data_IF_241198502810
#
_entry.id   IF_241198502810
#
_cell.length_a   1.000
_cell.length_b   1.000
_cell.length_c   1.000
_cell.angle_alpha   90.00
_cell.angle_beta   90.00
_cell.angle_gamma   90.00
#
_symmetry.space_group_name_H-M   'P 1'
#
loop_
_entity.id
_entity.type
_entity.pdbx_description
1 polymer ?
#
# COMPACT_ATOMS: atom_id res chain seq x y z
N UNK A 1 -41.14 -2.36 6.68
CA UNK A 1 -39.30 -2.14 6.69
C UNK A 1 -38.98 -1.37 5.12
N UNK A 2 -38.27 -0.41 5.06
CA UNK A 2 -38.35 0.24 3.81
C UNK A 2 -36.58 -0.56 3.29
N UNK A 3 -36.70 -0.80 1.88
CA UNK A 3 -35.40 -1.54 0.97
C UNK A 3 -34.60 -0.29 0.65
N UNK A 4 -33.36 -0.33 1.08
CA UNK A 4 -32.48 0.23 0.86
C UNK A 4 -31.91 0.66 -0.56
N UNK A 5 -31.15 1.81 -0.80
CA UNK A 5 -30.69 2.52 -2.36
C UNK A 5 -29.51 1.73 -1.97
N UNK A 6 -29.08 0.49 -3.00
CA UNK A 6 -27.53 0.25 -3.05
C UNK A 6 -27.02 0.73 -4.45
N UNK A 7 -25.80 1.64 -4.43
CA UNK A 7 -25.21 1.76 -5.74
C UNK A 7 -23.81 1.24 -5.81
N UNK A 8 -23.80 -0.33 -6.37
CA UNK A 8 -22.62 -1.42 -6.52
C UNK A 8 -21.78 -1.09 -7.81
N UNK A 9 -20.80 -0.93 -7.82
CA UNK A 9 -19.98 -1.21 -8.81
C UNK A 9 -20.21 -2.10 -9.50
N UNK A 10 -19.77 -2.24 -11.30
CA UNK A 10 -19.59 -3.68 -12.02
C UNK A 10 -18.74 -4.47 -11.05
N UNK A 11 -18.62 -5.69 -11.68
CA UNK A 11 -18.17 -6.92 -11.25
C UNK A 11 -17.99 -7.46 -9.42
N UNK A 12 -18.76 -6.82 -8.87
CA UNK A 12 -19.16 -7.14 -7.47
C UNK A 12 -20.63 -8.29 -7.51
N UNK A 13 -20.86 -8.74 -5.81
CA UNK A 13 -21.32 -9.11 -5.39
C UNK A 13 -22.98 -7.40 -5.29
N UNK A 14 -24.51 -8.10 -5.38
CA UNK A 14 -25.41 -7.36 -5.73
C UNK A 14 -25.97 -6.82 -3.69
N UNK A 15 -24.95 -7.26 -3.31
CA UNK A 15 -25.42 -7.04 -1.53
C UNK A 15 -27.03 -7.28 -1.38
N UNK A 16 -27.95 -7.55 -1.95
CA UNK A 16 -29.30 -7.57 -1.91
C UNK A 16 -29.74 -8.65 -0.59
N UNK A 17 -29.01 -9.53 -0.55
CA UNK A 17 -29.33 -10.83 0.25
C UNK A 17 -29.12 -10.76 1.65
N UNK A 18 -27.91 -9.28 2.26
CA UNK A 18 -27.64 -8.85 3.37
C UNK A 18 -28.89 -8.03 4.30
N UNK A 19 -28.94 -8.49 5.54
CA UNK A 19 -30.03 -7.84 6.04
C UNK A 19 -29.99 -6.29 6.85
N UNK A 20 -30.45 -5.60 5.74
CA UNK A 20 -30.12 -4.02 5.53
C UNK A 20 -31.44 -3.23 6.43
N UNK A 21 -32.15 -4.03 6.58
CA UNK A 21 -33.75 -3.54 7.32
C UNK A 21 -32.94 -3.96 9.05
N UNK A 22 -32.13 -3.87 9.93
CA UNK A 22 -31.19 -3.86 11.17
C UNK A 22 -30.27 -2.82 10.94
N UNK A 23 -29.69 -2.42 12.23
CA UNK A 23 -28.40 -2.52 12.23
C UNK A 23 -27.15 -3.26 12.13
N UNK A 24 -25.78 -3.13 11.43
CA UNK A 24 -24.92 -3.53 11.54
C UNK A 24 -24.64 -4.38 12.84
N UNK A 25 -24.45 -4.23 14.01
CA UNK A 25 -24.18 -4.83 15.14
C UNK A 25 -25.18 -5.98 15.13
N UNK A 26 -26.51 -5.74 14.98
CA UNK A 26 -27.43 -6.98 14.89
C UNK A 26 -27.57 -7.99 13.65
N UNK A 27 -26.42 -7.79 13.06
CA UNK A 27 -26.48 -9.10 12.10
C UNK A 27 -26.15 -10.38 12.11
N UNK A 28 -26.94 -11.40 11.72
CA UNK A 28 -26.48 -12.82 12.00
C UNK A 28 -26.74 -13.04 10.97
N UNK A 29 -25.75 -13.59 9.74
CA UNK A 29 -25.82 -13.56 8.55
C UNK A 29 -25.03 -14.88 8.20
N UNK A 30 -25.13 -15.95 7.29
CA UNK A 30 -24.33 -16.83 6.90
C UNK A 30 -22.99 -16.45 6.04
N UNK A 31 -23.15 -14.93 5.59
CA UNK A 31 -21.89 -14.40 4.26
C UNK A 31 -20.78 -13.63 5.58
N UNK A 32 -21.25 -13.34 7.00
CA UNK A 32 -20.66 -12.75 8.06
C UNK A 32 -19.26 -13.55 8.33
N UNK A 33 -18.13 -13.32 8.04
CA UNK A 33 -16.65 -13.51 8.71
C UNK A 33 -16.18 -12.47 9.55
N UNK A 34 -14.92 -13.54 10.37
CA UNK A 34 -14.70 -12.73 11.06
C UNK A 34 -13.61 -12.11 11.05
N UNK A 35 -12.36 -10.97 10.70
CA UNK A 35 -11.50 -10.37 10.43
C UNK A 35 -10.63 -9.64 11.22
N UNK A 36 -9.42 -9.87 11.26
CA UNK A 36 -8.76 -9.25 12.17
C UNK A 36 -8.82 -7.28 11.86
N UNK A 37 -9.78 -6.86 13.08
CA UNK A 37 -9.92 -5.51 13.18
C UNK A 37 -9.04 -4.38 13.77
N UNK A 38 -8.94 -3.38 13.83
CA UNK A 38 -8.32 -1.94 14.70
C UNK A 38 -9.64 -2.44 15.33
N UNK A 39 -9.09 -0.99 16.21
CA UNK A 39 -10.28 -0.25 17.11
C UNK A 39 -11.39 1.05 15.90
N UNK A 40 -12.65 0.67 15.83
CA UNK A 40 -13.40 1.66 14.62
C UNK A 40 -14.10 2.12 15.99
N UNK A 41 -14.45 3.72 15.50
CA UNK A 41 -15.40 4.48 15.87
C UNK A 41 -16.86 4.52 14.92
N UNK A 42 -16.74 3.49 14.26
CA UNK A 42 -18.16 3.21 13.32
C UNK A 42 -18.14 1.66 13.16
N UNK A 43 -19.55 1.22 13.64
CA UNK A 43 -19.63 -0.08 13.01
C UNK A 43 -19.19 -0.76 11.88
N UNK A 44 -18.36 -1.50 11.95
CA UNK A 44 -17.95 -1.84 10.53
C UNK A 44 -18.41 -4.11 11.15
N UNK A 45 -18.76 -4.37 9.71
CA UNK A 45 -18.43 -5.75 9.52
C UNK A 45 -18.26 -6.53 7.99
N UNK A 46 -17.49 -7.85 8.30
CA UNK A 46 -16.84 -8.33 7.27
C UNK A 46 -18.29 -9.14 6.74
N UNK A 47 -17.93 -9.34 5.28
CA UNK A 47 -19.18 -10.55 4.30
C UNK A 47 -17.95 -11.09 3.54
N UNK A 48 -18.40 -12.22 3.01
CA UNK A 48 -17.93 -13.26 2.21
C UNK A 48 -18.80 -13.63 1.12
N UNK A 49 -18.24 -13.34 -0.10
CA UNK A 49 -18.79 -13.85 -1.31
C UNK A 49 -18.01 -14.64 -2.38
N UNK A 50 -18.24 -15.25 -3.34
CA UNK A 50 -17.29 -15.77 -4.14
C UNK A 50 -16.17 -15.09 -5.29
N UNK A 51 -16.81 -13.57 -5.11
CA UNK A 51 -15.23 -12.43 -5.66
C UNK A 51 -14.81 -12.24 -4.70
N UNK A 52 -15.02 -12.39 -2.67
CA UNK A 52 -14.06 -12.01 -2.50
C UNK A 52 -14.93 -11.71 -0.67
N UNK A 53 -13.94 -11.38 -0.01
CA UNK A 53 -14.15 -10.52 1.01
C UNK A 53 -14.28 -8.95 1.16
N UNK A 54 -15.70 -8.25 1.85
CA UNK A 54 -15.74 -7.19 1.66
C UNK A 54 -16.07 -6.91 3.02
N UNK A 55 -15.63 -5.00 3.41
CA UNK A 55 -15.89 -4.71 4.52
C UNK A 55 -16.98 -3.86 4.60
N UNK A 56 -17.94 -3.54 5.26
CA UNK A 56 -19.22 -2.89 5.54
C UNK A 56 -18.80 -1.69 6.50
N UNK A 57 -19.12 -0.25 6.39
CA UNK A 57 -18.91 0.65 7.45
C UNK A 57 -20.24 1.15 7.21
N UNK A 58 -21.37 0.93 8.49
CA UNK A 58 -22.21 1.89 8.79
C UNK A 58 -21.76 3.82 9.28
N UNK A 59 -22.06 4.87 8.76
CA UNK A 59 -21.71 6.09 8.71
C UNK A 59 -23.20 6.61 8.45
N UNK A 60 -23.42 8.19 9.17
CA UNK A 60 -24.42 8.82 8.77
C UNK A 60 -24.12 9.47 7.32
N UNK A 61 -25.23 9.13 6.55
CA UNK A 61 -25.44 8.91 4.56
C UNK A 61 -24.61 10.58 4.28
N UNK A 62 -24.27 11.36 4.65
CA UNK A 62 -23.53 12.20 4.18
C UNK A 62 -22.22 12.05 3.99
N UNK A 63 -21.49 10.99 5.36
CA UNK A 63 -20.16 10.85 5.46
C UNK A 63 -19.97 9.47 4.79
N UNK A 64 -21.04 9.02 4.91
CA UNK A 64 -20.72 7.72 3.46
C UNK A 64 -20.24 7.83 2.03
N UNK A 65 -21.25 9.05 1.90
CA UNK A 65 -21.16 9.50 0.24
C UNK A 65 -19.99 10.29 -0.03
N UNK A 66 -19.85 10.80 1.31
CA UNK A 66 -18.00 11.44 1.37
C UNK A 66 -16.89 10.25 1.24
N UNK A 67 -17.00 10.05 2.52
CA UNK A 67 -15.89 8.57 2.24
C UNK A 67 -15.92 7.79 0.78
N UNK A 68 -16.81 7.45 0.73
CA UNK A 68 -17.33 6.93 -0.78
C UNK A 68 -16.62 7.27 -2.05
N UNK A 69 -16.13 8.56 -2.67
CA UNK A 69 -15.86 9.60 -3.20
C UNK A 69 -14.66 9.45 -2.94
N UNK A 70 -14.14 9.75 -1.87
CA UNK A 70 -12.97 9.98 -1.75
C UNK A 70 -12.28 8.45 -1.97
N UNK A 71 -12.48 7.55 -1.08
CA UNK A 71 -11.99 6.48 -1.44
C UNK A 71 -11.70 6.19 -3.37
N UNK A 72 -12.81 6.61 -3.71
CA UNK A 72 -13.15 6.59 -5.41
C UNK A 72 -11.66 7.13 -6.30
N UNK A 73 -11.77 8.54 -5.95
CA UNK A 73 -10.92 9.31 -6.27
C UNK A 73 -9.79 8.76 -6.36
N UNK A 74 -8.86 8.52 -4.76
CA UNK A 74 -7.92 7.32 -4.54
C UNK A 74 -7.74 6.53 -5.93
N UNK A 75 -8.51 5.13 -5.30
CA UNK A 75 -8.72 4.54 -6.38
C UNK A 75 -8.34 4.68 -8.03
N UNK A 76 -9.03 5.50 -8.99
CA UNK A 76 -8.61 6.11 -9.90
C UNK A 76 -7.56 6.85 -10.15
N UNK A 77 -6.63 7.50 -9.43
CA UNK A 77 -5.33 7.97 -9.07
C UNK A 77 -4.22 7.53 -9.14
N UNK A 78 -4.79 5.60 -9.00
CA UNK A 78 -3.97 4.37 -8.34
C UNK A 78 -2.97 4.44 -7.08
N UNK A 79 -3.91 5.41 -5.94
CA UNK A 79 -3.44 5.55 -4.77
C UNK A 79 -3.70 4.42 -3.77
N UNK A 80 -2.95 4.42 -2.64
CA UNK A 80 -2.94 2.98 -1.58
C UNK A 80 -4.01 3.42 -0.92
N UNK A 81 -5.29 2.78 -1.07
CA UNK A 81 -6.70 3.08 -0.33
C UNK A 81 -7.34 1.94 -0.53
N UNK A 82 -8.53 1.89 0.61
CA UNK A 82 -9.47 0.96 0.20
C UNK A 82 -10.16 0.88 -1.01
N UNK A 83 -10.27 -0.12 -2.13
CA UNK A 83 -11.09 0.22 -2.44
C UNK A 83 -12.43 0.11 -2.49
N UNK A 84 -13.17 0.99 -2.87
CA UNK A 84 -14.73 1.19 -2.81
C UNK A 84 -15.22 0.61 -3.67
N UNK A 85 -16.60 -0.46 -3.31
CA UNK A 85 -17.45 -1.36 -4.12
C UNK A 85 -18.60 -0.75 -4.08
N UNK A 86 -19.04 -0.08 -3.10
CA UNK A 86 -20.93 0.40 -3.33
C UNK A 86 -21.08 1.52 -1.77
N UNK A 87 -22.37 2.04 -2.63
CA UNK A 87 -22.72 3.19 -1.36
C UNK A 87 -24.28 2.32 -1.01
N UNK A 88 -24.54 2.42 0.42
CA UNK A 88 -25.95 2.06 0.49
C UNK A 88 -26.35 3.35 1.42
N UNK A 89 -27.99 4.08 0.89
CA UNK A 89 -28.43 4.57 1.83
C UNK A 89 -29.94 3.84 2.49
N UNK A 90 -30.50 3.81 3.45
CA UNK A 90 -31.51 4.07 4.35
C UNK A 90 -32.88 4.99 4.15
N UNK A 91 -32.99 5.20 3.10
CA UNK A 91 -34.12 6.80 3.35
C UNK A 91 -34.99 6.38 3.96
N UNK A 92 -35.20 5.59 4.81
CA UNK A 92 -36.42 5.21 6.63
C UNK A 92 -35.63 5.86 7.70
N UNK A 93 -34.62 6.42 7.11
CA UNK A 93 -33.89 6.44 8.54
C UNK A 93 -33.33 7.91 8.61
N UNK A 94 -33.38 8.93 9.83
CA UNK A 94 -32.59 10.12 9.65
C UNK A 94 -31.36 10.41 9.00
N UNK A 95 -30.88 11.17 8.14
CA UNK A 95 -29.77 10.97 7.09
C UNK A 95 -28.59 11.56 8.15
N UNK A 96 -28.80 11.62 9.89
CA UNK A 96 -27.63 11.80 10.35
C UNK A 96 -27.59 11.07 11.49
N UNK A 97 -28.17 10.31 11.44
CA UNK A 97 -28.26 8.38 12.12
C UNK A 97 -26.68 8.28 11.90
N UNK A 98 -26.23 7.44 13.14
CA UNK A 98 -25.30 6.24 12.20
C UNK A 98 -26.32 5.08 11.66
N UNK A 99 -25.92 4.27 10.71
CA UNK A 99 -26.28 3.48 9.37
C UNK A 99 -27.43 3.94 8.76
N UNK A 100 -27.79 5.15 8.52
CA UNK A 100 -28.37 6.19 7.34
C UNK A 100 -27.42 5.74 5.82
N UNK A 101 -26.21 5.61 6.37
CA UNK A 101 -25.44 5.33 5.08
C UNK A 101 -24.82 3.83 5.32
N UNK A 102 -24.10 3.60 4.62
CA UNK A 102 -23.12 2.47 4.45
C UNK A 102 -21.78 2.70 3.16
N UNK A 103 -20.58 2.14 3.54
CA UNK A 103 -20.08 2.05 2.23
C UNK A 103 -19.65 0.61 2.41
N UNK A 104 -19.41 0.07 1.16
CA UNK A 104 -18.42 -1.54 0.93
C UNK A 104 -17.65 -0.97 0.57
N UNK A 105 -16.57 -1.64 0.89
CA UNK A 105 -15.32 -1.27 0.28
C UNK A 105 -14.68 -2.97 -0.18
N UNK A 106 -13.82 -3.80 -0.41
CA UNK A 106 -13.16 -4.66 -0.64
C UNK A 106 -12.39 -4.69 -0.04
N UNK A 107 -12.54 -5.92 0.95
CA UNK A 107 -11.42 -6.22 2.13
C UNK A 107 -10.14 -6.07 1.34
N UNK A 108 -8.97 -5.59 1.82
CA UNK A 108 -7.63 -5.55 1.67
C UNK A 108 -6.95 -6.80 1.76
N UNK A 109 -6.52 -8.00 0.74
CA UNK A 109 -5.92 -8.83 1.14
C UNK A 109 -4.62 -9.01 1.45
N UNK A 110 -4.30 -9.88 2.36
CA UNK A 110 -3.21 -10.18 2.81
C UNK A 110 -2.74 -9.08 3.95
N UNK A 111 -3.69 -8.55 4.29
CA UNK A 111 -3.76 -7.56 5.29
C UNK A 111 -3.40 -7.38 6.52
N UNK A 112 -3.04 -6.46 7.61
CA UNK A 112 -3.11 -6.49 9.08
C UNK A 112 -2.93 -5.00 9.84
N UNK A 113 -3.74 -4.97 10.55
CA UNK A 113 -3.62 -3.71 11.60
C UNK A 113 -2.23 -3.86 12.25
N UNK A 114 -1.79 -2.58 12.89
CA UNK A 114 -1.00 -2.20 13.22
C UNK A 114 -0.18 -2.83 14.67
N UNK A 115 -1.32 -3.41 14.97
CA UNK A 115 -1.47 -3.99 16.70
C UNK A 115 -1.08 -5.43 16.44
N UNK A 116 -0.70 -5.87 14.64
CA UNK A 116 0.10 -7.08 14.88
C UNK A 116 1.11 -6.59 15.10
N UNK A 117 1.79 -6.10 14.40
CA UNK A 117 3.33 -5.34 14.61
C UNK A 117 3.93 -4.91 16.04
N UNK A 118 3.15 -5.12 16.54
CA UNK A 118 3.77 -4.54 18.29
C UNK A 118 4.07 -5.79 19.09
N UNK A 119 4.93 -5.81 19.38
CA UNK A 119 5.52 -6.73 20.57
C UNK A 119 5.74 -5.84 21.75
N UNK A 120 5.44 -6.38 23.15
CA UNK A 120 5.09 -5.72 24.11
C UNK A 120 4.94 -3.98 23.61
N UNK A 121 5.67 -3.45 24.60
CA UNK A 121 5.52 -1.79 24.58
C UNK A 121 5.96 -1.09 22.83
N UNK A 122 6.12 -1.93 21.95
CA UNK A 122 6.70 -1.30 20.43
C UNK A 122 6.17 -2.01 19.44
N UNK A 123 6.63 -1.62 18.41
CA UNK A 123 7.00 -2.62 17.12
C UNK A 123 7.86 -3.31 16.57
N UNK A 124 8.80 -3.39 17.77
CA UNK A 124 10.12 -4.68 17.18
C UNK A 124 11.06 -4.43 16.42
N UNK A 125 11.50 -4.90 15.64
CA UNK A 125 12.55 -4.84 14.26
C UNK A 125 12.00 -4.18 13.32
N UNK A 126 10.72 -4.33 13.45
CA UNK A 126 9.65 -3.79 11.86
C UNK A 126 10.11 -2.36 12.28
N UNK A 127 9.54 -1.55 13.44
CA UNK A 127 9.39 -0.28 13.64
C UNK A 127 9.97 0.73 12.37
N UNK A 128 11.20 0.60 12.00
CA UNK A 128 11.28 1.36 10.48
C UNK A 128 10.48 1.26 9.91
N UNK A 129 10.12 0.29 9.07
CA UNK A 129 9.54 -0.37 7.83
C UNK A 129 8.25 0.19 8.32
N UNK A 130 7.44 -0.08 9.40
CA UNK A 130 6.08 0.79 9.43
C UNK A 130 5.98 2.03 9.57
N UNK A 131 6.95 2.89 9.85
CA UNK A 131 7.35 4.52 10.29
C UNK A 131 7.52 4.84 8.45
N UNK A 132 8.29 4.25 8.10
CA UNK A 132 8.62 4.49 6.45
C UNK A 132 7.48 4.16 5.84
N UNK A 133 6.53 2.85 5.58
CA UNK A 133 5.42 2.83 5.13
C UNK A 133 4.05 4.31 5.58
N UNK A 134 3.90 4.27 6.34
CA UNK A 134 3.22 4.85 6.98
C UNK A 134 3.37 6.53 6.22
N UNK A 135 4.94 7.43 6.44
CA UNK A 135 5.51 8.51 6.06
C UNK A 135 5.44 8.46 4.05
N UNK A 136 5.41 7.22 3.72
CA UNK A 136 5.74 7.01 2.37
C UNK A 136 3.55 7.48 1.82
N UNK A 137 2.70 6.77 2.45
CA UNK A 137 1.42 6.80 2.11
C UNK A 137 1.40 8.57 2.39
N UNK A 138 1.62 9.26 4.06
CA UNK A 138 1.29 10.83 3.78
C UNK A 138 1.68 11.41 3.06
N UNK A 139 2.80 11.38 2.21
CA UNK A 139 3.51 12.17 1.26
C UNK A 139 2.82 11.28 0.02
N UNK A 140 2.38 9.89 0.02
CA UNK A 140 1.50 10.28 -1.59
C UNK A 140 0.00 10.83 -1.51
N UNK A 141 -0.56 11.05 -0.60
CA UNK A 141 -1.83 11.51 -0.44
C UNK A 141 -1.60 12.81 -0.42
N UNK A 142 -0.65 13.63 0.32
CA UNK A 142 -0.23 15.24 -0.04
C UNK A 142 -0.26 15.57 -1.24
N UNK A 143 0.16 14.85 -2.04
CA UNK A 143 0.95 15.10 -3.40
C UNK A 143 -0.24 15.03 -4.34
N UNK A 144 -1.71 14.13 -3.87
CA UNK A 144 -2.48 14.18 -5.04
C UNK A 144 -3.64 15.50 -4.29
N UNK A 145 -3.06 16.35 -3.61
CA UNK A 145 -3.85 17.25 -3.07
C UNK A 145 -4.80 16.77 -1.53
N UNK A 146 -4.73 15.72 -1.23
CA UNK A 146 -5.78 15.17 0.16
C UNK A 146 -4.81 15.66 1.32
N UNK A 147 -5.92 15.99 1.76
CA UNK A 147 -5.58 16.31 3.36
C UNK A 147 -6.55 15.57 4.21
N UNK A 148 -6.24 14.55 4.77
CA UNK A 148 -6.33 13.11 5.80
C UNK A 148 -7.79 13.85 6.71
N UNK A 149 -7.07 14.53 7.56
CA UNK A 149 -7.65 15.40 8.62
C UNK A 149 -7.82 14.54 9.85
N UNK A 150 -7.48 13.20 9.90
CA UNK A 150 -7.96 11.79 10.79
C UNK A 150 -6.76 10.60 10.82
N UNK A 151 -5.38 11.22 10.16
CA UNK A 151 -4.58 9.95 10.39
C UNK A 151 -4.09 9.47 11.52
N UNK A 152 -4.32 8.23 11.63
CA UNK A 152 -4.57 7.20 12.65
C UNK A 152 -3.74 6.30 12.52
N UNK A 153 -2.87 5.06 13.02
CA UNK A 153 -2.27 3.96 12.63
C UNK A 153 -3.39 2.75 12.18
N UNK A 154 -4.56 3.49 13.11
CA UNK A 154 -5.65 2.42 13.03
C UNK A 154 -6.60 3.10 11.58
N UNK A 155 -6.22 4.09 11.06
CA UNK A 155 -7.01 4.45 9.98
C UNK A 155 -5.89 3.63 8.49
N UNK A 156 -5.45 2.77 9.04
CA UNK A 156 -4.18 1.92 8.12
C UNK A 156 -4.10 0.74 8.14
N UNK A 157 -4.07 -0.13 7.27
CA UNK A 157 -3.98 -1.46 7.07
C UNK A 157 -2.31 -1.57 6.01
N UNK A 158 -1.23 -2.69 6.70
CA UNK A 158 -0.36 -2.87 6.70
C UNK A 158 -0.03 -3.81 5.64
N UNK A 159 0.44 -4.16 4.86
CA UNK A 159 0.78 -5.19 4.11
C UNK A 159 2.53 -5.99 3.85
N UNK A 160 2.99 -7.20 3.65
CA UNK A 160 4.48 -7.20 3.61
C UNK A 160 4.87 -7.40 2.57
N UNK A 161 5.48 -6.41 1.70
CA UNK A 161 6.14 -5.94 0.45
C UNK A 161 7.38 -6.72 0.16
N UNK A 162 7.69 -7.65 -0.46
CA UNK A 162 9.14 -8.14 -0.45
C UNK A 162 10.10 -7.47 0.66
N UNK A 163 10.09 -7.99 2.03
CA UNK A 163 11.01 -7.48 2.98
C UNK A 163 10.68 -5.93 3.53
N UNK A 164 9.51 -5.30 2.61
CA UNK A 164 9.28 -3.89 3.28
C UNK A 164 8.03 -3.96 3.66
N UNK A 165 7.24 -2.63 4.56
CA UNK A 165 6.22 -3.24 4.84
C UNK A 165 5.06 -2.20 3.81
N UNK A 166 3.89 -2.32 3.39
CA UNK A 166 3.10 -1.21 2.47
C UNK A 166 2.10 -0.79 3.43
N UNK A 167 1.71 0.54 3.35
CA UNK A 167 0.54 0.88 4.00
C UNK A 167 -0.93 1.34 3.07
N UNK A 168 -1.76 1.31 3.35
CA UNK A 168 -2.80 1.59 2.62
C UNK A 168 -4.14 2.10 3.53
N UNK A 169 -4.44 3.56 3.52
CA UNK A 169 -5.57 4.05 3.45
C UNK A 169 -6.89 3.22 3.81
N UNK A 170 -7.67 3.10 5.36
CA UNK A 170 -9.55 2.53 4.68
C UNK A 170 -10.38 3.37 5.65
N UNK A 171 -9.77 4.51 5.72
CA UNK A 171 -10.73 5.69 6.17
C UNK A 171 -10.25 6.95 5.71
N UNK A 172 -11.44 7.62 5.18
CA UNK A 172 -11.65 8.34 4.30
C UNK A 172 -12.78 9.65 5.32
N UNK A 173 -13.34 9.38 5.98
CA UNK A 173 -14.67 9.75 6.22
C UNK A 173 -14.45 12.02 6.77
N UNK A 174 -13.40 11.95 7.03
CA UNK A 174 -12.69 13.15 7.63
C UNK A 174 -11.89 13.91 6.61
N UNK A 175 -11.44 13.53 5.80
CA UNK A 175 -10.63 13.93 4.43
C UNK A 175 -10.87 14.95 3.45
N UNK A 176 -9.82 15.76 3.02
CA UNK A 176 -10.50 16.79 2.31
C UNK A 176 -9.39 16.91 0.65
N UNK A 177 -10.60 17.24 -0.18
CA UNK A 177 -9.51 17.05 -1.60
C UNK A 177 -9.34 18.65 -2.48
N UNK A 178 -8.32 19.04 -2.32
CA UNK A 178 -7.52 20.03 -2.49
C UNK A 178 -7.19 20.21 -4.23
N UNK A 179 -6.83 21.38 -4.54
CA UNK A 179 -6.03 21.03 -5.81
C UNK A 179 -4.58 21.09 -5.62
N UNK A 180 -4.08 21.40 -4.51
CA UNK A 180 -2.50 21.28 -3.63
C UNK A 180 -2.95 21.72 -2.27
N UNK A 181 -2.43 21.16 -1.50
CA UNK A 181 -2.23 21.53 -0.41
C UNK A 181 -1.34 22.19 -0.01
N UNK A 182 -1.31 23.61 0.95
CA UNK A 182 -0.41 24.58 1.70
C UNK A 182 0.99 24.06 2.65
N UNK A 183 1.92 24.47 2.46
CA UNK A 183 2.39 23.93 3.74
C UNK A 183 1.76 24.08 4.96
N UNK A 184 1.05 24.63 5.17
CA UNK A 184 0.48 25.03 6.48
C UNK A 184 -0.66 23.48 6.60
N UNK A 185 -1.20 23.29 5.66
CA UNK A 185 -2.49 22.24 5.51
C UNK A 185 -1.05 21.07 5.70
N UNK A 186 -0.26 20.86 5.34
CA UNK A 186 0.28 19.50 5.43
C UNK A 186 0.98 19.53 6.84
N UNK A 187 1.74 20.61 7.31
CA UNK A 187 1.65 20.84 8.81
C UNK A 187 0.44 20.17 10.05
N UNK A 188 -0.38 20.91 10.01
CA UNK A 188 -1.65 20.59 10.31
C UNK A 188 -1.93 19.09 10.57
N UNK A 189 -2.03 18.59 9.12
CA UNK A 189 -2.46 17.23 8.95
C UNK A 189 -1.16 16.07 9.75
N UNK A 190 -0.12 16.81 9.64
CA UNK A 190 1.17 16.29 10.44
C UNK A 190 1.16 16.31 11.96
N UNK A 191 0.04 17.05 12.59
CA UNK A 191 0.22 17.54 13.93
C UNK A 191 -1.33 16.37 14.11
N UNK A 192 -2.48 16.54 13.55
CA UNK A 192 -3.25 15.36 14.13
C UNK A 192 -2.63 14.24 13.98
N UNK A 193 -1.44 14.07 12.92
CA UNK A 193 -1.54 12.32 13.21
C UNK A 193 -0.44 12.01 14.03
N UNK A 194 0.29 12.72 14.74
CA UNK A 194 1.23 12.98 15.75
C UNK A 194 0.70 12.54 17.00
N UNK A 195 -0.46 13.49 17.27
CA UNK A 195 -1.04 13.32 18.60
C UNK A 195 -2.53 12.25 18.27
N UNK A 196 -2.90 11.70 17.66
CA UNK A 196 -3.52 10.74 17.21
C UNK A 196 -2.76 9.08 17.63
N UNK A 197 -1.26 9.42 16.87
CA UNK A 197 -0.58 8.40 16.85
C UNK A 197 0.24 8.27 18.26
N UNK A 198 0.14 9.24 18.98
CA UNK A 198 0.57 9.52 20.56
C UNK A 198 -0.64 8.87 21.18
N UNK A 199 -1.61 9.02 21.50
CA UNK A 199 -3.00 8.63 22.12
C UNK A 199 -3.31 6.92 21.32
N UNK A 200 -2.79 6.76 20.43
CA UNK A 200 -3.09 5.38 20.20
C UNK A 200 -1.81 4.22 21.26
N UNK A 201 -0.80 4.67 21.31
CA UNK A 201 0.16 4.35 21.79
C UNK A 201 -0.07 3.99 22.96
N UNK A 202 -0.32 5.31 23.46
CA UNK A 202 -1.45 5.39 25.26
C UNK A 202 -2.26 4.46 25.40
N UNK A 203 -3.00 4.22 24.67
CA UNK A 203 -4.08 3.39 24.93
C UNK A 203 -3.62 1.78 24.54
N UNK A 204 -2.41 1.44 24.09
CA UNK A 204 -1.51 0.05 24.06
C UNK A 204 -1.40 -0.29 25.26
N UNK A 205 -0.38 0.89 25.81
CA UNK A 205 0.68 0.58 27.22
C UNK A 205 -0.33 0.76 28.12
N UNK A 206 -1.61 0.97 28.43
CA UNK A 206 -2.52 0.82 29.28
C UNK A 206 -3.26 -0.44 29.15
N UNK A 207 -3.17 -0.81 28.07
CA UNK A 207 -4.03 -2.31 27.93
C UNK A 207 -3.33 -3.59 28.05
N UNK A 208 -1.99 -3.15 27.91
CA UNK A 208 -1.08 -3.87 28.22
C UNK A 208 -0.07 -3.35 30.02
N UNK A 209 -0.52 -2.74 30.92
CA UNK A 209 -0.72 -2.13 31.99
C UNK A 209 0.68 -1.38 32.19
N UNK A 210 1.37 -1.10 31.31
CA UNK A 210 3.36 -0.78 31.68
C UNK A 210 2.68 0.74 31.24
N UNK A 211 3.90 1.67 31.42
CA UNK A 211 4.36 2.64 31.18
C UNK A 211 4.75 2.48 29.76
N UNK A 212 4.02 4.07 29.04
CA UNK A 212 4.63 4.14 27.68
C UNK A 212 6.09 4.55 27.59
N UNK A 213 6.62 3.94 26.62
CA UNK A 213 7.97 4.12 26.64
C UNK A 213 8.02 5.81 25.90
N UNK A 214 9.10 6.13 25.90
CA UNK A 214 9.59 7.55 25.33
C UNK A 214 9.83 7.37 23.70
N UNK A 215 10.18 6.40 23.15
CA UNK A 215 10.50 6.07 21.95
C UNK A 215 8.97 5.88 21.07
N UNK A 216 8.02 5.13 22.16
CA UNK A 216 6.87 5.23 21.48
C UNK A 216 5.88 6.41 21.58
N UNK A 217 6.23 7.63 22.47
CA UNK A 217 5.59 8.85 22.71
C UNK A 217 6.38 9.90 21.20
N UNK A 218 7.71 9.51 20.89
CA UNK A 218 8.26 10.16 19.76
C UNK A 218 7.79 9.80 18.10
N UNK A 219 7.19 8.56 18.65
CA UNK A 219 6.68 7.89 17.12
C UNK A 219 6.38 8.52 15.85
N UNK A 220 4.89 9.95 16.19
CA UNK A 220 4.74 10.36 15.46
C UNK A 220 5.83 11.65 14.36
N UNK A 221 6.89 12.01 15.58
CA UNK A 221 7.92 13.29 14.84
C UNK A 221 8.53 11.78 14.20
N UNK A 222 9.42 10.84 14.44
CA UNK A 222 9.82 10.12 13.98
C UNK A 222 9.31 10.01 12.67
N UNK A 223 7.43 9.39 12.23
CA UNK A 223 6.97 9.46 11.16
C UNK A 223 7.21 10.64 9.99
N UNK A 224 6.95 11.83 11.03
CA UNK A 224 7.06 13.28 10.65
C UNK A 224 8.65 13.66 9.65
N UNK A 225 9.62 13.55 10.61
CA UNK A 225 10.83 13.18 10.33
C UNK A 225 11.14 12.94 8.57
N UNK A 226 10.66 11.62 8.53
CA UNK A 226 10.85 10.58 7.33
C UNK A 226 9.63 11.30 5.93
N UNK A 227 8.77 11.56 6.64
CA UNK A 227 7.87 12.24 5.61
C UNK A 227 8.55 13.66 5.18
N UNK A 228 8.74 14.51 5.91
CA UNK A 228 10.27 15.74 5.49
C UNK A 228 10.77 15.01 4.43
N UNK A 229 12.28 14.26 4.84
CA UNK A 229 13.07 13.33 3.81
C UNK A 229 12.53 13.66 2.63
N UNK A 230 11.57 12.08 2.96
CA UNK A 230 10.87 12.05 1.59
C UNK A 230 10.02 12.98 0.33
N UNK A 231 9.35 13.74 1.24
CA UNK A 231 9.02 14.95 0.54
C UNK A 231 9.73 15.93 -0.51
N UNK A 232 11.10 16.47 0.62
CA UNK A 232 12.28 17.03 -0.03
C UNK A 232 12.71 16.48 -1.52
N UNK A 233 12.81 14.70 -0.98
CA UNK A 233 13.43 13.98 -2.32
C UNK A 233 12.79 14.31 -3.35
N UNK A 234 11.18 14.31 -3.66
CA UNK A 234 10.34 14.02 -4.46
C UNK A 234 9.79 15.48 -4.94
N UNK A 235 10.27 16.53 -4.33
CA UNK A 235 9.58 17.67 -4.51
C UNK A 235 10.54 18.95 -4.61
N UNK A 236 11.61 18.90 -4.50
CA UNK A 236 12.47 19.99 -4.90
C UNK A 236 13.23 19.68 -6.12
N UNK A 237 13.26 20.94 -6.62
CA UNK A 237 13.74 21.40 -8.18
C UNK A 237 15.06 21.07 -8.19
N UNK A 238 15.51 20.80 -9.49
CA UNK A 238 16.83 20.42 -10.05
C UNK A 238 17.26 21.67 -10.65
N UNK A 239 18.48 22.85 -10.62
CA UNK A 239 18.54 23.69 -11.40
C UNK A 239 19.64 22.94 -11.93
N UNK A 240 19.84 23.18 -13.08
CA UNK A 240 21.14 22.20 -13.95
C UNK A 240 21.86 23.49 -15.12
N UNK A 241 23.37 22.94 -15.27
CA UNK A 241 23.82 23.48 -16.53
C UNK A 241 23.07 22.78 -17.76
N UNK A 242 23.21 23.70 -19.11
CA UNK A 242 22.40 23.08 -20.19
C UNK A 242 23.40 21.63 -20.26
N UNK A 243 24.66 21.49 -19.53
CA UNK A 243 25.26 20.73 -20.75
C UNK A 243 25.38 19.36 -19.41
N UNK A 244 24.37 19.65 -18.08
CA UNK A 244 24.09 18.27 -17.22
C UNK A 244 22.99 17.33 -17.70
N UNK A 245 22.48 17.41 -18.44
CA UNK A 245 21.07 16.92 -18.66
C UNK A 245 21.35 15.84 -18.42
N UNK A 246 22.42 14.79 -18.34
CA UNK A 246 22.55 13.52 -17.49
C UNK A 246 21.66 13.29 -16.20
N UNK A 247 21.92 14.67 -15.24
CA UNK A 247 21.20 14.70 -14.21
C UNK A 247 19.62 14.59 -13.97
N UNK A 248 18.74 14.71 -15.17
CA UNK A 248 17.71 14.33 -15.39
C UNK A 248 17.14 12.99 -15.24
N UNK A 249 18.29 12.10 -15.67
CA UNK A 249 17.91 10.75 -15.99
C UNK A 249 18.07 10.03 -14.13
N UNK A 250 18.96 10.43 -13.75
CA UNK A 250 19.50 10.23 -12.62
C UNK A 250 18.09 10.54 -11.26
N UNK A 251 17.88 11.61 -11.92
CA UNK A 251 17.00 12.06 -11.01
C UNK A 251 15.16 11.44 -11.14
N UNK A 252 15.29 11.13 -12.39
CA UNK A 252 13.88 10.32 -12.46
C UNK A 252 14.06 8.79 -11.92
N UNK A 253 15.73 8.23 -12.43
CA UNK A 253 15.39 7.20 -12.07
C UNK A 253 15.60 6.81 -10.18
N UNK A 254 16.08 7.79 -9.59
CA UNK A 254 16.00 8.20 -8.14
C UNK A 254 14.44 7.81 -7.73
N UNK A 255 13.47 9.00 -8.35
CA UNK A 255 12.47 9.19 -8.06
C UNK A 255 11.36 7.48 -8.24
N UNK A 256 11.63 6.93 -9.46
CA UNK A 256 11.33 5.79 -9.99
C UNK A 256 11.68 4.05 -8.76
N UNK A 257 13.23 4.54 -8.29
CA UNK A 257 14.04 3.57 -7.01
C UNK A 257 13.50 3.87 -5.99
N UNK A 258 12.25 4.79 -5.57
CA UNK A 258 11.57 4.78 -4.73
C UNK A 258 10.30 4.49 -4.77
N UNK A 259 10.19 3.69 -6.00
CA UNK A 259 8.52 3.57 -6.16
C UNK A 259 7.57 4.34 -7.07
N UNK A 260 7.87 5.39 -6.89
CA UNK A 260 6.75 7.09 -7.57
C UNK A 260 7.47 6.80 -9.57
N UNK A 261 5.97 7.23 -9.97
CA UNK A 261 6.20 7.30 -11.85
C UNK A 261 6.43 8.56 -11.45
N UNK A 262 7.42 8.96 -12.63
CA UNK A 262 7.30 10.40 -13.27
C UNK A 262 6.10 10.69 -13.92
N UNK A 263 5.17 11.49 -14.41
CA UNK A 263 4.17 12.16 -14.73
C UNK A 263 4.22 12.77 -15.90
N UNK A 264 5.50 13.73 -15.41
CA UNK A 264 5.56 15.26 -16.42
C UNK A 264 7.28 15.56 -15.74
N UNK A 265 7.96 16.27 -16.56
CA UNK A 265 8.85 16.93 -16.24
C UNK A 265 8.60 18.51 -17.20
N UNK A 266 8.92 19.85 -16.46
CA UNK A 266 8.95 20.85 -16.83
C UNK A 266 10.19 21.36 -16.57
N UNK A 267 10.50 21.49 -17.95
CA UNK A 267 11.85 22.39 -18.13
C UNK A 267 11.88 24.08 -18.38
N UNK A 268 12.31 24.47 -17.60
CA UNK A 268 12.27 26.46 -17.85
C UNK A 268 13.85 26.99 -17.59
N UNK A 269 13.88 27.82 -18.92
CA UNK A 269 14.99 28.82 -18.03
C UNK A 269 15.24 29.56 -17.19
N UNK A 270 16.61 29.03 -16.48
CA UNK A 270 16.69 29.76 -15.29
C UNK A 270 17.68 30.97 -15.45
N UNK A 271 18.07 32.00 -14.65
CA UNK A 271 19.35 32.24 -14.12
C UNK A 271 19.71 33.05 -16.17
N UNK A 272 19.10 33.90 -16.79
CA UNK A 272 19.27 34.57 -18.34
C UNK A 272 19.51 33.29 -19.36
N UNK A 273 19.13 32.25 -18.88
CA UNK A 273 19.27 31.17 -20.30
C UNK A 273 20.56 30.36 -20.03
N UNK A 274 21.14 30.83 -18.81
CA UNK A 274 22.22 29.66 -18.50
C UNK A 274 22.22 28.32 -18.00
N UNK A 275 21.26 28.74 -17.13
CA UNK A 275 21.11 27.20 -16.16
C UNK A 275 19.13 26.70 -16.96
N UNK A 276 18.81 25.63 -16.29
CA UNK A 276 17.48 25.00 -16.16
C UNK A 276 17.22 24.65 -15.47
N UNK A 277 15.96 24.99 -14.97
CA UNK A 277 14.77 24.41 -13.52
C UNK A 277 14.24 23.67 -14.49
N UNK A 278 14.50 22.14 -13.41
CA UNK A 278 13.56 20.81 -14.01
C UNK A 278 12.33 20.79 -12.57
N UNK A 279 11.46 21.14 -13.03
CA UNK A 279 10.28 20.51 -11.62
C UNK A 279 9.78 19.11 -12.44
N UNK A 280 9.77 18.06 -11.63
CA UNK A 280 9.43 16.95 -11.67
C UNK A 280 7.73 16.66 -11.24
N UNK A 281 7.03 16.77 -12.03
CA UNK A 281 5.76 15.78 -11.50
C UNK A 281 5.45 14.77 -11.19
N UNK A 282 5.57 14.18 -9.99
CA UNK A 282 5.49 12.82 -9.24
C UNK A 282 4.27 12.23 -9.47
N UNK A 283 4.24 11.09 -9.74
CA UNK A 283 2.95 10.30 -9.17
C UNK A 283 2.48 9.53 -8.43
N UNK A 284 1.42 8.58 -8.11
CA UNK A 284 1.24 7.48 -7.28
C UNK A 284 2.20 6.55 -7.24
N UNK A 285 2.72 6.03 -6.35
CA UNK A 285 3.30 4.75 -5.87
C UNK A 285 3.09 3.59 -6.48
N UNK A 286 3.54 3.90 -7.83
CA UNK A 286 3.08 2.50 -8.74
C UNK A 286 4.00 2.52 -9.93
N UNK A 287 4.74 2.85 -10.01
CA UNK A 287 5.75 2.33 -11.52
C UNK A 287 7.00 1.19 -11.58
N UNK A 288 6.76 0.40 -10.12
CA UNK A 288 7.14 -1.11 -10.71
C UNK A 288 6.00 -2.14 -10.81
N UNK A 289 4.92 -1.84 -9.98
CA UNK A 289 3.58 -2.55 -10.15
C UNK A 289 3.07 -2.36 -11.95
N UNK A 290 2.80 -1.16 -12.28
CA UNK A 290 2.49 -0.59 -13.73
C UNK A 290 3.28 -1.32 -14.50
N UNK A 291 4.85 -1.47 -14.30
CA UNK A 291 5.92 -1.89 -15.22
C UNK A 291 5.67 -3.46 -15.39
N UNK A 292 5.63 -4.21 -14.29
CA UNK A 292 5.83 -5.32 -14.08
C UNK A 292 4.20 -6.29 -14.23
N UNK A 293 3.02 -5.50 -14.21
CA UNK A 293 1.55 -5.71 -15.14
C UNK A 293 1.38 -5.25 -16.50
N UNK A 294 2.39 -4.52 -17.04
CA UNK A 294 2.19 -4.32 -18.57
C UNK A 294 3.80 -4.92 -19.35
N UNK A 295 4.06 -6.02 -18.81
CA UNK A 295 4.97 -6.35 -19.25
C UNK A 295 4.34 -7.98 -18.89
N UNK A 296 4.28 -8.82 -17.80
CA UNK A 296 3.94 -9.97 -17.53
C UNK A 296 2.48 -10.77 -17.26
N UNK A 297 1.33 -9.25 -17.27
CA UNK A 297 -0.18 -9.25 -16.27
C UNK A 297 0.02 -9.77 -14.97
N UNK A 298 1.31 -9.78 -14.11
CA UNK A 298 1.35 -9.84 -12.80
C UNK A 298 1.15 -8.69 -12.14
N UNK A 299 -0.14 -9.34 -11.09
CA UNK A 299 -0.54 -8.26 -10.21
C UNK A 299 0.61 -8.61 -8.78
N UNK A 300 1.14 -7.16 -8.49
CA UNK A 300 1.81 -7.37 -7.20
C UNK A 300 2.02 -5.99 -6.53
N UNK A 301 2.44 -5.83 -5.49
CA UNK A 301 2.46 -4.69 -4.65
C UNK A 301 3.69 -3.91 -4.90
N UNK A 302 4.49 -2.67 -5.11
CA UNK A 302 5.71 -2.05 -5.85
C UNK A 302 6.95 -2.45 -4.82
N UNK A 303 7.00 -3.25 -3.96
CA UNK A 303 8.48 -3.88 -3.81
C UNK A 303 8.57 -5.10 -4.34
N UNK A 304 7.54 -5.96 -3.73
CA UNK A 304 7.30 -7.31 -5.03
C UNK A 304 7.68 -7.40 -6.17
N UNK A 305 6.56 -6.06 -7.10
CA UNK A 305 6.48 -5.93 -8.17
C UNK A 305 8.43 -5.55 -8.28
N UNK A 306 9.26 -4.89 -7.63
CA UNK A 306 10.62 -4.83 -8.41
C UNK A 306 11.46 -5.50 -8.10
N UNK A 307 11.41 -6.23 -7.07
CA UNK A 307 12.28 -7.41 -6.83
C UNK A 307 11.77 -8.45 -7.94
N UNK A 308 10.87 -8.70 -8.52
CA UNK A 308 9.86 -9.71 -9.88
C UNK A 308 10.45 -9.20 -10.68
N UNK A 309 10.97 -8.16 -11.22
CA UNK A 309 11.32 -7.37 -12.44
C UNK A 309 12.92 -7.38 -12.11
N UNK A 310 13.20 -7.56 -11.10
CA UNK A 310 15.26 -7.77 -11.25
C UNK A 310 15.18 -9.08 -11.61
N UNK A 311 14.21 -9.86 -11.19
CA UNK A 311 14.73 -11.31 -11.28
C UNK A 311 14.37 -11.69 -12.73
N UNK A 312 13.21 -10.98 -13.39
CA UNK A 312 12.82 -10.67 -15.13
C UNK A 312 13.99 -10.56 -16.14
N UNK A 313 14.49 -8.98 -15.31
CA UNK A 313 15.59 -8.49 -16.17
C UNK A 313 16.87 -9.41 -16.44
N UNK A 314 17.31 -10.01 -14.88
CA UNK A 314 18.43 -10.70 -15.03
C UNK A 314 18.47 -12.21 -15.69
N UNK A 315 17.42 -12.61 -15.96
CA UNK A 315 16.91 -13.94 -16.68
C UNK A 315 17.12 -13.40 -18.38
N UNK A 316 16.80 -12.08 -18.59
CA UNK A 316 16.34 -11.56 -20.02
C UNK A 316 18.05 -11.13 -20.52
N UNK A 317 18.96 -10.56 -19.14
CA UNK A 317 20.46 -10.02 -19.82
C UNK A 317 21.45 -11.69 -20.17
N UNK A 318 20.75 -12.82 -19.32
CA UNK A 318 21.47 -14.02 -19.57
C UNK A 318 21.27 -14.99 -20.56
N UNK A 319 19.48 -14.69 -21.48
CA UNK A 319 19.48 -14.88 -22.81
C UNK A 319 20.25 -14.18 -23.81
N UNK A 320 20.63 -12.96 -23.33
CA UNK A 320 21.90 -12.29 -24.83
C UNK A 320 21.11 -11.64 -25.68
N UNK A 321 19.56 -11.49 -25.83
CA UNK A 321 18.80 -10.92 -26.90
C UNK A 321 18.68 -9.54 -26.69
N UNK A 322 18.97 -8.42 -27.34
CA UNK A 322 18.26 -7.18 -26.17
C UNK A 322 17.42 -7.01 -27.25
N UNK A 323 16.94 -7.21 -28.57
CA UNK A 323 16.00 -6.92 -29.44
C UNK A 323 14.60 -6.75 -29.08
N UNK A 324 13.94 -6.04 -29.07
CA UNK A 324 12.81 -6.03 -28.70
C UNK A 324 11.62 -7.29 -28.87
N UNK A 325 12.31 -7.84 -29.84
CA UNK A 325 11.41 -8.99 -30.32
C UNK A 325 12.27 -10.03 -29.00
N UNK A 326 13.14 -10.32 -28.99
CA UNK A 326 13.93 -11.24 -28.07
C UNK A 326 13.11 -10.96 -26.72
N UNK A 327 13.00 -9.73 -26.28
CA UNK A 327 12.44 -9.60 -24.99
C UNK A 327 11.29 -9.67 -24.11
N UNK A 328 10.34 -9.85 -25.44
CA UNK A 328 9.23 -10.66 -24.96
C UNK A 328 9.29 -11.74 -24.82
N UNK A 329 9.43 -12.65 -26.27
CA UNK A 329 9.92 -13.93 -26.12
C UNK A 329 10.61 -14.29 -25.10
N UNK A 330 11.60 -13.70 -24.24
CA UNK A 330 12.42 -14.00 -23.20
C UNK A 330 11.38 -13.69 -22.26
N UNK A 331 10.69 -12.60 -21.91
CA UNK A 331 10.23 -12.42 -21.20
C UNK A 331 8.77 -13.35 -20.92
N UNK A 332 8.09 -13.76 -21.99
CA UNK A 332 6.95 -15.59 -22.50
C UNK A 332 7.73 -16.35 -21.64
N UNK A 333 9.53 -16.82 -22.35
CA UNK A 333 9.98 -18.36 -21.64
C UNK A 333 10.31 -18.00 -20.29
N UNK A 334 10.57 -16.83 -19.45
CA UNK A 334 10.66 -16.53 -17.67
C UNK A 334 9.85 -16.53 -17.17
N UNK A 335 8.20 -16.66 -17.67
CA UNK A 335 6.82 -16.10 -17.03
C UNK A 335 6.59 -18.07 -17.16
N UNK A 336 6.60 -18.92 -18.38
CA UNK A 336 6.01 -19.88 -18.56
C UNK A 336 7.00 -21.06 -18.46
N UNK A 337 8.06 -20.76 -18.05
CA UNK A 337 9.40 -21.79 -17.67
C UNK A 337 9.51 -21.95 -16.15
N UNK A 338 9.54 -20.50 -15.50
CA UNK A 338 10.53 -20.26 -14.36
C UNK A 338 8.75 -19.51 -13.34
N UNK A 339 8.75 -18.30 -13.66
CA UNK A 339 7.76 -17.72 -12.55
C UNK A 339 5.99 -18.63 -12.09
N UNK A 340 5.55 -19.35 -13.41
CA UNK A 340 4.48 -20.22 -13.05
C UNK A 340 4.94 -21.31 -12.30
N UNK A 341 5.56 -22.06 -12.88
CA UNK A 341 5.55 -23.50 -12.09
C UNK A 341 6.90 -23.38 -10.72
N UNK A 342 7.37 -22.27 -10.21
CA UNK A 342 7.58 -21.62 -9.19
C UNK A 342 6.29 -21.12 -8.07
N UNK A 343 5.65 -20.53 -8.93
CA UNK A 343 4.50 -20.14 -8.21
C UNK A 343 3.26 -21.28 -7.51
N UNK A 344 3.35 -22.11 -8.33
CA UNK A 344 2.38 -23.88 -8.65
C UNK A 344 3.25 -24.82 -7.14
N UNK A 345 4.54 -24.22 -7.30
CA UNK A 345 5.28 -25.02 -6.34
C UNK A 345 5.04 -24.33 -4.64
N UNK A 346 4.95 -22.91 -4.79
CA UNK A 346 4.44 -22.09 -3.84
C UNK A 346 3.33 -22.29 -3.18
N UNK A 347 2.47 -22.40 -4.24
CA UNK A 347 0.96 -22.49 -3.64
C UNK A 347 0.67 -23.54 -2.76
N UNK A 348 1.62 -24.66 -3.38
CA UNK A 348 1.21 -26.42 -2.83
C UNK A 348 1.74 -26.67 -1.82
N UNK A 349 3.55 -25.87 -1.34
CA UNK A 349 3.97 -26.07 -0.19
C UNK A 349 4.01 -25.55 0.60
N UNK A 350 4.13 -23.81 0.39
CA UNK A 350 4.15 -22.81 1.16
C UNK A 350 2.46 -22.54 2.07
N UNK A 351 2.88 -22.53 3.29
CA UNK A 351 1.46 -22.07 3.96
C UNK A 351 1.37 -20.59 4.25
N UNK A 352 1.77 -19.64 3.51
CA UNK A 352 1.60 -18.03 3.69
C UNK A 352 0.62 -17.95 2.45
N UNK A 353 -0.26 -16.96 3.06
CA UNK A 353 -1.19 -16.34 1.99
C UNK A 353 -0.82 -16.26 0.89
N UNK A 354 -0.06 -15.14 0.44
CA UNK A 354 0.50 -14.91 -0.81
C UNK A 354 1.49 -15.11 -1.58
N UNK A 355 1.44 -15.72 -2.67
CA UNK A 355 1.98 -16.65 -2.97
C UNK A 355 3.11 -15.83 -3.98
N UNK A 356 2.98 -14.62 -4.09
CA UNK A 356 4.03 -13.54 -4.58
C UNK A 356 5.12 -13.03 -3.88
N UNK A 357 4.88 -12.49 -2.28
CA UNK A 357 5.34 -12.63 -1.02
C UNK A 357 6.11 -13.65 -1.02
N UNK A 358 5.42 -14.90 -1.16
CA UNK A 358 6.43 -16.30 -1.22
C UNK A 358 7.84 -16.56 -2.20
N UNK A 359 7.19 -15.96 -3.84
CA UNK A 359 8.29 -16.12 -3.94
C UNK A 359 9.20 -14.77 -4.48
N UNK A 360 9.06 -14.00 -3.69
CA UNK A 360 10.23 -12.89 -3.20
C UNK A 360 10.87 -13.30 -2.39
N UNK A 361 10.40 -13.78 -1.26
CA UNK A 361 10.93 -14.69 0.37
C UNK A 361 12.03 -16.08 -0.50
N UNK A 362 11.58 -16.99 -1.14
CA UNK A 362 12.75 -17.53 -2.46
C UNK A 362 13.18 -16.91 -3.20
N UNK A 363 13.44 -15.71 -3.85
CA UNK A 363 14.11 -14.62 -4.25
C UNK A 363 15.86 -14.18 -3.53
N UNK A 364 14.40 -14.19 -2.38
CA UNK A 364 15.92 -13.54 -1.15
C UNK A 364 17.06 -14.67 -0.41
N UNK A 365 16.23 -15.52 -0.68
CA UNK A 365 17.03 -16.82 -0.51
C UNK A 365 18.01 -17.03 -1.35
N UNK A 366 17.34 -17.01 -2.54
CA UNK A 366 18.38 -17.85 -3.65
C UNK A 366 19.45 -16.59 -3.85
N UNK A 367 19.23 -15.66 -3.48
CA UNK A 367 19.90 -14.21 -4.09
C UNK A 367 21.15 -14.86 -2.79
N UNK A 368 20.91 -14.79 -1.66
CA UNK A 368 22.04 -15.50 -0.49
C UNK A 368 22.60 -16.42 -0.72
N UNK A 369 21.88 -17.72 -0.97
CA UNK A 369 22.85 -18.49 -0.99
C UNK A 369 23.67 -18.22 -2.57
N UNK A 370 23.39 -17.58 -3.72
CA UNK A 370 23.86 -17.46 -4.82
C UNK A 370 24.98 -16.47 -4.37
N UNK A 371 25.14 -15.49 -3.69
CA UNK A 371 26.21 -14.84 -2.94
C UNK A 371 27.22 -15.42 -2.08
N UNK A 372 26.64 -16.44 -1.52
CA UNK A 372 27.48 -17.73 -0.49
C UNK A 372 28.34 -18.35 -1.30
N UNK A 373 28.29 -18.72 -2.25
CA UNK A 373 28.40 -19.78 -3.58
C UNK A 373 29.80 -18.95 -4.26
N UNK A 374 29.24 -17.77 -4.56
CA UNK A 374 30.27 -17.07 -5.69
C UNK A 374 29.97 -17.40 -6.76
N UNK A 375 28.18 -18.30 -7.35
CA UNK A 375 27.66 -18.33 -8.25
C UNK A 375 26.31 -18.63 -8.55
N UNK A 376 25.73 -17.89 -9.59
CA UNK A 376 24.69 -18.55 -9.97
C UNK A 376 23.89 -19.69 -9.28
N UNK A 377 22.68 -20.24 -8.95
CA UNK A 377 22.05 -21.26 -8.40
C UNK A 377 21.14 -21.47 -9.12
N UNK A 378 20.90 -22.91 -9.66
CA UNK A 378 19.48 -23.18 -10.69
C UNK A 378 18.13 -22.62 -9.49
N UNK A 379 17.23 -22.30 -10.34
CA UNK A 379 16.11 -21.85 -9.67
C UNK A 379 15.47 -22.79 -9.26
N UNK A 380 15.42 -24.25 -9.30
CA UNK A 380 14.67 -25.00 -8.55
C UNK A 380 15.58 -25.92 -7.74
N UNK A 381 16.95 -26.15 -7.55
CA UNK A 381 17.84 -26.24 -6.57
C UNK A 381 17.45 -25.53 -5.60
N UNK A 382 17.56 -23.99 -6.13
CA UNK A 382 17.20 -22.73 -5.08
C UNK A 382 15.68 -23.00 -3.82
N UNK A 383 14.51 -23.80 -4.84
CA UNK A 383 13.40 -23.80 -4.15
C UNK A 383 13.86 -25.18 -3.46
N UNK A 384 13.84 -25.91 -3.69
CA UNK A 384 14.41 -26.99 -2.65
C UNK A 384 15.15 -26.82 -1.12
N UNK A 385 16.30 -25.94 -1.79
CA UNK A 385 17.00 -25.12 -0.63
C UNK A 385 15.86 -24.70 0.19
N UNK A 386 15.19 -23.35 0.14
CA UNK A 386 14.19 -22.82 0.91
C UNK A 386 13.56 -23.44 1.55
N UNK A 387 12.90 -24.48 0.91
CA UNK A 387 12.23 -25.19 1.52
C UNK A 387 12.31 -26.53 2.70
N UNK A 388 14.00 -26.97 2.66
CA UNK A 388 14.24 -27.51 3.20
C UNK A 388 14.77 -26.67 4.69
N UNK A 389 15.11 -25.01 4.40
CA UNK A 389 15.12 -24.30 5.71
C UNK A 389 14.16 -23.63 6.32
N UNK A 390 12.79 -24.58 5.90
CA UNK A 390 11.77 -23.91 6.49
C UNK A 390 11.17 -23.11 5.86
N UNK A 391 10.79 -22.44 4.84
CA UNK A 391 10.80 -21.21 4.15
C UNK A 391 10.82 -19.81 4.87
N UNK A 392 12.34 -19.59 5.32
CA UNK A 392 12.40 -18.29 5.71
C UNK A 392 11.96 -17.10 4.99
N UNK A 393 11.84 -16.42 5.75
CA UNK A 393 10.67 -15.05 4.74
C UNK A 393 12.43 -13.89 4.94
N UNK A 394 12.10 -12.62 4.69
CA UNK A 394 13.10 -11.31 4.80
C UNK A 394 13.05 -11.30 6.29
N UNK A 395 14.54 -11.08 6.84
CA UNK A 395 14.95 -10.95 8.15
C UNK A 395 14.64 -9.41 8.21
N UNK A 396 13.76 -8.56 8.96
CA UNK A 396 13.70 -7.55 9.01
C UNK A 396 14.89 -6.92 10.16
N UNK A 397 16.05 -7.71 10.63
CA UNK A 397 16.96 -6.76 10.84
C UNK A 397 18.08 -6.97 9.85
N UNK A 398 18.12 -7.31 8.38
CA UNK A 398 19.20 -7.02 6.99
C UNK A 398 18.39 -6.14 6.41
N UNK A 399 17.14 -5.32 6.94
CA UNK A 399 16.52 -4.21 5.64
C UNK A 399 16.79 -3.08 6.37
N UNK A 400 17.43 -2.36 7.14
CA UNK A 400 17.65 -1.12 7.76
C UNK A 400 18.57 -0.73 7.38
#
# INVERSE_FOLDING_TARGET
MGTPTLQVRPDNPDFLDLPWGSPLEGWNHERMVTMPTGVHRHPVAFVAYPEGVYAIKELPLRLAGHEFRILRFLEEQSHRAARPVGLVERDWLDPHSEGAGAVITRYVEHSFPYRRLVSGSGFGARRTQMLDALASLLVELHMVGLYWGDCSLSNVLYRFDAGEIEAIMIDGETSELHASLSDGQRAEDMEIMKQNVAGEMGDIAAELGEDIDSADLHLGSDIERRYHGLWSELTTDLVITKTDAYRIRERIARVNDLGFSVNDIQVTPADGGNLVRMVTHVGGRTYNTDTLRQRTGIEASENQAKLVLSDLNYYLAKEGDVSATGKNVGTFKWLTGRFEPLIELIRSRWQGEDPVQGYCDYLNHRIAIATARGSDVDPFEAFESWESAGFPGFDPEETG
#
